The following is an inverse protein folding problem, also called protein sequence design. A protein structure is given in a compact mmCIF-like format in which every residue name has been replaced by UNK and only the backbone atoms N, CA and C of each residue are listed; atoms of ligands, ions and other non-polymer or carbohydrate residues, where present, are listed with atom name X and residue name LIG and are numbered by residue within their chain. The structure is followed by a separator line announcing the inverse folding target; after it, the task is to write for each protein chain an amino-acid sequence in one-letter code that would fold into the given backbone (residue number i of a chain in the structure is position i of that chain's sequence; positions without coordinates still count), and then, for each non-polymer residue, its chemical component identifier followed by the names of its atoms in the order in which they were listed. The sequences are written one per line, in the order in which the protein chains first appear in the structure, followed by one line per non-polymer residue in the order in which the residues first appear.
data_IF_564077558393
#
_entry.id   IF_564077558393
#
_cell.length_a   1.000
_cell.length_b   1.000
_cell.length_c   1.000
_cell.angle_alpha   90.00
_cell.angle_beta   90.00
_cell.angle_gamma   90.00
#
_symmetry.space_group_name_H-M   'P 1'
#
loop_
_entity.id
_entity.type
_entity.pdbx_description
1 polymer ?
#
# COMPACT_ATOMS: atom_id res chain seq x y z
N UNK A 1 -13.48 -1.69 4.81
CA UNK A 1 -12.45 -2.93 4.51
C UNK A 1 -11.22 -2.34 3.81
N UNK A 2 -9.98 -2.64 4.37
CA UNK A 2 -9.13 -2.82 3.07
C UNK A 2 -9.16 -2.88 2.06
N UNK A 3 -8.78 -2.37 0.77
CA UNK A 3 -8.83 -3.06 -0.29
C UNK A 3 -7.23 -2.28 -0.78
N UNK A 4 -6.83 -3.34 -1.55
CA UNK A 4 -6.03 -2.95 -2.70
C UNK A 4 -6.02 -3.75 -4.11
N UNK A 5 -5.66 -2.97 -4.73
CA UNK A 5 -5.53 -3.42 -6.32
C UNK A 5 -4.21 -2.86 -7.14
N UNK A 6 -3.71 -3.64 -8.09
CA UNK A 6 -2.66 -3.31 -8.69
C UNK A 6 -3.86 -2.80 -9.74
N UNK A 7 -3.37 -1.52 -10.77
CA UNK A 7 -4.00 -0.63 -11.94
C UNK A 7 -2.62 -0.22 -12.82
N UNK A 8 -3.22 -0.59 -13.89
CA UNK A 8 -2.26 -0.40 -15.24
C UNK A 8 -1.55 0.79 -15.46
N UNK A 9 -2.69 1.59 -15.64
CA UNK A 9 -3.11 2.57 -15.54
C UNK A 9 -3.53 3.87 -15.08
N UNK A 10 -3.17 4.24 -13.46
CA UNK A 10 -3.36 5.76 -12.54
C UNK A 10 -2.68 7.01 -13.39
N UNK A 11 -3.20 7.98 -14.19
CA UNK A 11 -3.11 8.82 -14.11
C UNK A 11 -1.59 9.10 -15.14
N UNK A 12 -1.64 8.06 -15.82
CA UNK A 12 -0.60 7.33 -17.20
C UNK A 12 0.48 6.50 -16.33
N UNK A 13 0.82 6.31 -15.70
CA UNK A 13 1.56 5.15 -15.20
C UNK A 13 0.77 4.15 -14.34
N UNK A 14 1.44 2.82 -13.89
CA UNK A 14 0.95 1.46 -13.41
C UNK A 14 1.28 2.04 -11.59
N UNK A 15 0.13 1.75 -11.03
CA UNK A 15 0.19 1.88 -9.56
C UNK A 15 -0.08 1.09 -8.50
N UNK A 16 0.16 1.02 -7.89
CA UNK A 16 -0.50 -0.10 -6.73
C UNK A 16 -1.72 1.09 -5.38
N UNK A 17 -2.89 0.54 -5.75
CA UNK A 17 -3.88 1.53 -4.68
C UNK A 17 -4.22 0.43 -3.65
N UNK A 18 -3.84 1.27 -2.54
CA UNK A 18 -4.43 0.99 -1.38
C UNK A 18 -5.37 2.17 -0.90
N UNK A 19 -6.73 1.47 -0.08
CA UNK A 19 -7.87 2.00 0.24
C UNK A 19 -9.14 1.83 1.65
N UNK A 20 -9.08 2.52 1.83
CA UNK A 20 -10.42 2.26 2.96
C UNK A 20 -10.65 3.35 3.66
N UNK A 21 -11.62 3.47 4.55
CA UNK A 21 -12.04 4.15 5.75
C UNK A 21 -10.71 4.62 6.53
N UNK A 22 -11.22 5.61 7.67
CA UNK A 22 -10.22 5.98 8.78
C UNK A 22 -9.88 4.74 9.68
N UNK A 23 -10.91 3.92 9.60
CA UNK A 23 -10.66 2.51 10.32
C UNK A 23 -9.80 1.70 9.95
N UNK A 24 -9.94 1.45 8.40
CA UNK A 24 -8.80 0.30 7.65
C UNK A 24 -7.44 1.00 7.61
N UNK A 25 -7.17 2.89 7.55
CA UNK A 25 -6.20 3.42 7.63
C UNK A 25 -5.24 3.16 9.11
N UNK A 26 -6.23 3.49 9.93
CA UNK A 26 -5.95 2.80 11.40
C UNK A 26 -4.76 1.32 11.30
N UNK A 27 -5.52 0.71 10.99
CA UNK A 27 -5.52 -1.23 11.06
C UNK A 27 -4.21 -1.16 10.05
N UNK A 28 -4.26 -0.44 9.16
CA UNK A 28 -3.30 -0.73 7.82
C UNK A 28 -2.07 0.16 8.79
N UNK A 29 -1.88 0.87 9.43
CA UNK A 29 -0.97 1.80 10.28
C UNK A 29 -0.38 0.70 11.04
N UNK A 30 -1.10 0.51 12.12
CA UNK A 30 -1.03 -0.97 13.26
C UNK A 30 -0.09 -1.81 12.58
N UNK A 31 -0.55 -2.37 10.91
CA UNK A 31 -0.14 -3.60 10.98
C UNK A 31 1.15 -3.19 9.82
N UNK A 32 1.53 -1.92 9.40
CA UNK A 32 2.96 -1.83 8.70
C UNK A 32 3.78 -1.84 9.98
N UNK A 33 3.48 -0.68 11.01
CA UNK A 33 4.21 -0.56 12.55
C UNK A 33 4.92 -1.59 13.12
N UNK A 34 3.67 -3.23 13.34
CA UNK A 34 4.13 -4.22 13.75
C UNK A 34 4.81 -5.14 12.39
N UNK A 35 4.88 -5.05 11.31
CA UNK A 35 6.03 -5.57 10.56
C UNK A 35 7.59 -5.76 10.85
N UNK A 36 8.06 -4.71 12.06
CA UNK A 36 9.12 -4.86 12.64
C UNK A 36 9.56 -5.85 13.34
N UNK A 37 8.54 -6.09 14.26
CA UNK A 37 9.36 -7.13 15.03
C UNK A 37 8.42 -8.63 15.41
N UNK A 38 7.45 -8.91 14.94
CA UNK A 38 6.97 -10.53 15.27
C UNK A 38 6.51 -10.86 14.05
N UNK A 39 5.60 -10.07 12.93
CA UNK A 39 5.50 -10.65 11.42
C UNK A 39 6.07 -10.22 10.65
N UNK A 40 6.39 -10.92 9.74
CA UNK A 40 7.34 -10.91 8.56
C UNK A 40 6.98 -10.23 7.44
N UNK A 41 5.00 -10.38 7.50
CA UNK A 41 4.30 -9.95 6.67
C UNK A 41 2.89 -10.02 7.15
N UNK A 42 2.29 -8.99 6.11
CA UNK A 42 0.72 -8.04 6.36
C UNK A 42 0.04 -8.66 4.82
N UNK A 43 -1.10 -9.31 4.83
CA UNK A 43 -2.24 -9.27 3.89
C UNK A 43 -3.67 -8.54 3.72
N UNK A 44 -3.70 -7.72 2.76
CA UNK A 44 -4.38 -6.57 2.25
C UNK A 44 -5.49 -7.18 1.10
N UNK A 45 -6.42 -6.49 1.37
CA UNK A 45 -7.49 -7.06 -0.06
C UNK A 45 -7.44 -8.60 -0.03
N UNK A 46 -8.47 -9.12 -1.13
CA UNK A 46 -9.08 -10.42 -0.92
C UNK A 46 -9.27 -10.63 -2.52
N UNK A 47 -9.14 -12.40 -3.01
CA UNK A 47 -8.98 -13.30 -3.67
C UNK A 47 -7.98 -12.20 -4.72
N UNK A 48 -8.39 -12.12 -6.22
CA UNK A 48 -7.64 -11.46 -6.93
C UNK A 48 -6.60 -9.97 -6.64
N UNK A 49 -6.94 -9.71 -5.59
CA UNK A 49 -6.97 -8.39 -5.28
C UNK A 49 -6.21 -8.09 -4.35
N UNK A 50 -5.36 -9.28 -3.56
CA UNK A 50 -4.61 -9.58 -2.07
C UNK A 50 -3.72 -8.95 -2.61
N UNK A 51 -3.27 -8.25 -1.73
CA UNK A 51 -1.69 -7.57 -1.55
C UNK A 51 -0.95 -8.03 -0.52
N UNK A 52 0.34 -8.94 -0.87
CA UNK A 52 1.56 -9.33 0.56
C UNK A 52 2.16 -7.91 0.88
N UNK A 53 2.03 -7.17 2.00
CA UNK A 53 3.25 -6.61 1.94
C UNK A 53 4.41 -7.31 3.02
N UNK A 54 5.19 -7.00 2.64
CA UNK A 54 6.74 -8.11 3.12
C UNK A 54 7.89 -7.06 3.74
N UNK A 55 8.68 -7.31 4.93
CA UNK A 55 9.99 -6.57 5.06
C UNK A 55 11.29 -7.09 3.93
N UNK A 56 12.04 -6.36 3.21
CA UNK A 56 13.22 -6.81 2.51
C UNK A 56 13.73 -6.79 3.39
N UNK A 57 15.17 -7.63 3.26
CA UNK A 57 16.66 -7.50 3.58
C UNK A 57 17.24 -6.22 3.25
N UNK A 58 16.70 -5.86 1.79
CA UNK A 58 17.43 -4.45 1.52
C UNK A 58 16.62 -3.33 1.71
N UNK A 59 17.38 -2.54 2.09
CA UNK A 59 17.29 -1.01 3.30
C UNK A 59 16.54 -0.25 2.27
N UNK A 60 16.62 -0.07 1.47
CA UNK A 60 16.18 1.70 0.26
C UNK A 60 14.62 1.16 -0.17
N UNK A 61 14.38 -0.21 -0.38
CA UNK A 61 13.53 -0.33 -1.94
C UNK A 61 12.61 -0.82 -1.13
N UNK A 62 11.87 -0.11 -2.39
CA UNK A 62 9.79 -0.61 -2.44
C UNK A 62 9.63 -0.95 -3.72
N UNK A 63 9.24 -2.40 -4.05
CA UNK A 63 9.45 -3.45 -4.77
C UNK A 63 8.01 -3.64 -4.97
N UNK A 64 7.23 -3.95 -6.12
CA UNK A 64 6.33 -4.17 -6.55
C UNK A 64 6.50 -5.38 -7.51
N UNK A 65 6.26 -6.77 -7.14
CA UNK A 65 6.22 -8.13 -8.28
C UNK A 65 4.94 -8.85 -7.84
N UNK A 66 4.39 -9.67 -9.37
CA UNK A 66 3.62 -10.47 -9.35
C UNK A 66 4.08 -11.73 -9.58
N UNK A 67 3.84 -12.45 -8.45
CA UNK A 67 2.92 -13.83 -8.75
C UNK A 67 1.38 -13.58 -8.00
N UNK A 68 0.29 -14.07 -8.00
CA UNK A 68 -0.75 -14.02 -7.18
C UNK A 68 -0.58 -14.88 -5.68
N UNK A 69 -0.36 -13.90 -4.73
CA UNK A 69 -1.03 -12.62 -4.52
C UNK A 69 0.20 -11.46 -4.84
N UNK A 70 0.17 -9.87 -5.16
CA UNK A 70 0.68 -9.02 -5.43
C UNK A 70 1.76 -8.98 -4.52
N UNK A 71 3.07 -8.59 -4.33
CA UNK A 71 3.94 -8.67 -3.17
C UNK A 71 4.34 -7.17 -3.23
N UNK A 72 4.21 -6.41 -2.35
CA UNK A 72 5.13 -5.22 -2.14
C UNK A 72 5.81 -5.44 -1.41
N UNK A 73 6.83 -5.25 -1.46
CA UNK A 73 8.63 -5.38 -0.31
C UNK A 73 8.86 -4.24 -0.13
N UNK A 74 9.48 -4.32 0.51
CA UNK A 74 9.97 -2.93 1.16
C UNK A 74 10.71 -2.69 2.45
N UNK A 75 11.73 -2.23 2.32
CA UNK A 75 12.74 -1.99 3.30
C UNK A 75 12.55 -1.31 4.34
N UNK A 76 13.17 -1.50 5.48
CA UNK A 76 13.01 -0.67 6.48
C UNK A 76 12.35 0.51 6.55
N UNK A 77 13.26 1.71 5.98
CA UNK A 77 12.54 3.01 6.02
C UNK A 77 11.70 3.72 5.16
N UNK A 78 11.46 2.58 4.28
CA UNK A 78 10.18 2.34 3.72
C UNK A 78 9.03 2.48 4.01
N UNK A 79 9.19 1.35 4.81
CA UNK A 79 8.32 1.22 6.32
C UNK A 79 7.73 1.94 6.54
N UNK A 80 8.64 2.95 7.28
CA UNK A 80 8.41 3.93 8.60
C UNK A 80 7.93 5.31 7.66
N UNK A 81 8.69 5.72 6.43
CA UNK A 81 8.38 6.45 5.43
C UNK A 81 6.69 6.37 5.16
N UNK A 82 6.63 5.04 4.76
CA UNK A 82 4.86 4.57 4.93
C UNK A 82 3.99 5.13 5.65
N UNK A 83 4.55 4.21 7.14
CA UNK A 83 4.15 5.25 8.52
C UNK A 83 3.96 6.49 8.65
N UNK A 84 4.57 7.12 8.56
CA UNK A 84 4.78 8.88 8.44
C UNK A 84 3.54 9.52 7.31
N UNK A 85 3.85 8.73 6.02
CA UNK A 85 2.28 9.28 5.32
C UNK A 85 1.27 9.05 5.38
N UNK A 86 0.90 7.70 6.28
CA UNK A 86 -0.33 7.18 6.82
C UNK A 86 -1.05 8.18 7.82
N UNK A 87 -0.13 8.30 8.75
CA UNK A 87 -0.85 9.28 9.69
C UNK A 87 -1.40 10.30 9.60
N UNK A 88 -1.06 11.19 9.05
CA UNK A 88 -1.74 12.53 8.44
C UNK A 88 -3.70 12.15 7.94
N UNK A 89 -3.65 10.88 6.83
CA UNK A 89 -4.43 10.60 6.54
C UNK A 89 -5.66 10.34 7.52
N UNK A 90 -5.28 9.61 8.66
CA UNK A 90 -5.85 8.98 9.53
C UNK A 90 -7.18 10.11 10.17
N UNK A 91 -7.36 11.56 9.66
CA UNK A 91 -7.81 12.76 10.34
C UNK A 91 -8.52 13.70 8.97
N UNK A 92 -8.34 12.90 8.03
CA UNK A 92 -8.81 13.57 6.80
C UNK A 92 -8.97 12.94 5.53
N UNK A 93 -9.73 13.36 4.52
CA UNK A 93 -9.94 12.85 3.11
C UNK A 93 -8.66 12.89 2.07
N UNK A 94 -7.85 12.03 1.54
CA UNK A 94 -7.08 12.53 0.78
C UNK A 94 -6.06 11.04 0.91
N UNK A 95 -5.23 11.21 -0.22
CA UNK A 95 -4.12 10.03 -1.06
C UNK A 95 -2.84 10.41 -0.80
N UNK A 96 -2.04 9.36 0.06
CA UNK A 96 -0.41 9.71 -0.37
C UNK A 96 -0.16 8.71 -1.10
N UNK A 97 1.29 9.29 -1.86
CA UNK A 97 2.48 8.59 -2.79
C UNK A 97 3.64 7.81 -2.48
N UNK A 98 3.65 6.59 -2.61
CA UNK A 98 4.84 6.26 -2.00
C UNK A 98 5.69 5.86 -3.41
N UNK A 99 6.85 6.07 -3.53
CA UNK A 99 7.46 5.69 -4.77
C UNK A 99 7.85 4.07 -5.03
N UNK A 100 7.91 3.19 -5.76
CA UNK A 100 7.75 2.17 -6.12
C UNK A 100 8.84 1.71 -6.90
N UNK A 101 9.23 0.28 -7.14
CA UNK A 101 9.94 -0.17 -8.69
C UNK A 101 9.10 -1.61 -9.03
N UNK A 102 9.74 -2.10 -10.02
CA UNK A 102 9.11 -3.11 -10.43
C UNK A 102 7.68 -3.12 -11.18
N UNK A 103 6.41 -3.72 -11.45
CA UNK A 103 4.99 -3.80 -12.00
C UNK A 103 4.53 -2.34 -11.49
N UNK A 104 4.90 -1.37 -10.63
CA UNK A 104 4.12 -0.11 -10.44
C UNK A 104 5.37 0.94 -9.85
N UNK A 105 5.25 1.88 -10.63
CA UNK A 105 6.15 2.51 -10.64
C UNK A 105 5.61 3.77 -8.91
N UNK A 106 4.71 3.41 -8.63
CA UNK A 106 4.00 4.11 -6.97
C UNK A 106 3.16 3.06 -6.30
N UNK A 107 2.99 3.89 -5.44
CA UNK A 107 2.07 2.82 -3.84
C UNK A 107 1.24 4.11 -3.95
N UNK A 108 -0.21 3.90 -4.01
CA UNK A 108 -1.11 4.88 -3.46
C UNK A 108 -1.97 4.75 -2.01
N UNK A 109 -1.75 5.20 -1.49
CA UNK A 109 -2.39 4.75 -0.30
C UNK A 109 -3.50 6.06 0.19
N UNK A 110 -4.80 5.72 0.27
CA UNK A 110 -6.38 6.39 0.08
C UNK A 110 -6.95 6.61 1.21
N UNK A 111 -7.43 7.09 2.03
CA UNK A 111 -8.01 7.64 3.29
C UNK A 111 -9.98 8.35 2.57
N UNK A 112 -10.49 7.37 3.08
CA UNK A 112 -11.81 7.87 2.65
C UNK A 112 -12.00 8.72 0.66
N UNK A 113 -11.48 8.14 0.37
CA UNK A 113 -11.14 8.25 -1.42
C UNK A 113 -11.20 7.05 -2.06
N UNK A 114 -11.95 6.99 -3.06
CA UNK A 114 -12.32 5.73 -4.26
C UNK A 114 -12.33 4.16 -3.74
N UNK A 115 -12.92 4.07 -5.48
CA UNK A 115 -13.19 4.61 -6.46
C UNK A 115 -15.28 4.13 -6.89
N UNK A 116 -15.91 5.46 -7.29
CA UNK A 116 -16.69 5.32 -8.37
C UNK A 116 -16.02 5.94 -9.21
N UNK A 117 -14.47 6.47 -9.64
CA UNK A 117 -14.34 7.52 -10.34
C UNK A 117 -13.18 7.06 -11.50
N UNK A 118 -12.49 5.54 -11.34
CA UNK A 118 -11.30 5.46 -11.89
C UNK A 118 -12.60 4.90 -13.41
N UNK A 119 -13.54 4.87 -13.94
CA UNK A 119 -14.18 4.23 -15.25
C UNK A 119 -14.95 5.68 -15.40
N UNK A 120 -14.67 6.52 -16.56
CA UNK A 120 -14.79 7.04 -17.04
C UNK A 120 -14.02 7.52 -18.56
#
# INVERSE_FOLDING_TARGET
MLQARLIDDFKGSPALLIWGDNADMVALLDQITGLRTDRPVVRIGYGENAVTISVSAQLDRSHIRSLPPVIWECGDDTLRRAADLIGPLLTSTGHQFIDADGLAEEVVVSANEYPTDFGR
#
